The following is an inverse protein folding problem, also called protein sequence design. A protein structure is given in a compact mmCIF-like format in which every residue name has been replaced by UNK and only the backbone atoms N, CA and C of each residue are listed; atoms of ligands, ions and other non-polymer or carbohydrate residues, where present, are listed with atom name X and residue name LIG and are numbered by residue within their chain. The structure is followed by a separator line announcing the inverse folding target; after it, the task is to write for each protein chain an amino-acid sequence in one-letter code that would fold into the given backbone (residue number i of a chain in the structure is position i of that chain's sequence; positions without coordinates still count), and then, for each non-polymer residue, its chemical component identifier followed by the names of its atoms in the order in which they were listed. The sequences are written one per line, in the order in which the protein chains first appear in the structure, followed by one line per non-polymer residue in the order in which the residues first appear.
data_IF_710500186637
#
_entry.id   IF_710500186637
#
_cell.length_a   1.000
_cell.length_b   1.000
_cell.length_c   1.000
_cell.angle_alpha   90.00
_cell.angle_beta   90.00
_cell.angle_gamma   90.00
#
_symmetry.space_group_name_H-M   'P 1'
#
loop_
_entity.id
_entity.type
_entity.pdbx_description
1 polymer ?
#
# COMPACT_ATOMS: atom_id res chain seq x y z
N UNK A 1 14.92 -32.53 -14.38
CA UNK A 1 14.92 -30.87 -13.78
C UNK A 1 13.83 -31.41 -12.22
N UNK A 2 14.10 -31.30 -11.18
CA UNK A 2 13.36 -31.07 -10.39
C UNK A 2 12.00 -29.84 -10.09
N UNK A 3 11.06 -29.92 -10.30
CA UNK A 3 10.37 -29.03 -10.62
C UNK A 3 9.28 -28.95 -9.00
N UNK A 4 9.35 -27.54 -8.39
CA UNK A 4 8.23 -27.37 -7.60
C UNK A 4 6.62 -27.19 -8.21
N UNK A 5 5.66 -26.98 -7.91
CA UNK A 5 4.35 -26.68 -8.09
C UNK A 5 3.43 -26.21 -6.67
N UNK A 6 3.33 -25.15 -6.60
CA UNK A 6 1.90 -24.40 -5.66
C UNK A 6 1.12 -24.05 -6.25
N UNK A 7 -0.05 -24.26 -5.39
CA UNK A 7 -1.29 -23.35 -5.72
C UNK A 7 -1.67 -22.91 -4.49
N UNK A 8 -3.25 -21.95 -4.68
CA UNK A 8 -4.02 -21.48 -3.41
C UNK A 8 -5.02 -20.43 -4.20
N UNK A 9 -6.21 -20.83 -3.99
CA UNK A 9 -7.27 -20.04 -4.20
C UNK A 9 -7.50 -18.75 -3.00
N UNK A 10 -7.61 -17.76 -3.95
CA UNK A 10 -7.67 -16.74 -3.11
C UNK A 10 -9.18 -15.87 -3.56
N UNK A 11 -9.51 -15.55 -2.11
CA UNK A 11 -10.92 -14.93 -2.27
C UNK A 11 -11.20 -13.43 -2.75
N UNK A 12 -10.17 -12.73 -4.13
CA UNK A 12 -9.98 -11.46 -4.20
C UNK A 12 -10.28 -11.68 -5.74
N UNK A 13 -10.30 -10.06 -6.01
CA UNK A 13 -10.14 -9.92 -7.96
C UNK A 13 -8.65 -10.16 -8.49
N UNK A 14 -8.72 -10.68 -9.46
CA UNK A 14 -7.91 -10.97 -10.52
C UNK A 14 -6.62 -9.97 -10.16
N UNK A 15 -7.21 -8.59 -10.67
CA UNK A 15 -6.18 -7.29 -10.38
C UNK A 15 -5.19 -7.19 -9.18
N UNK A 16 -6.16 -7.17 -8.18
CA UNK A 16 -5.74 -7.17 -6.76
C UNK A 16 -4.62 -8.30 -6.80
N UNK A 17 -4.84 -9.46 -6.58
CA UNK A 17 -4.05 -10.44 -6.69
C UNK A 17 -2.68 -10.18 -7.22
N UNK A 18 -2.74 -9.87 -9.20
CA UNK A 18 -2.11 -9.67 -9.63
C UNK A 18 -0.81 -8.36 -9.81
N UNK A 19 -1.72 -7.22 -8.59
CA UNK A 19 -1.17 -6.36 -8.19
C UNK A 19 0.13 -6.34 -7.13
N UNK A 20 -0.30 -7.14 -6.38
CA UNK A 20 -0.08 -7.41 -5.22
C UNK A 20 1.54 -9.03 -5.45
N UNK A 21 1.31 -9.40 -6.11
CA UNK A 21 2.53 -10.51 -6.37
C UNK A 21 3.52 -10.03 -7.75
N UNK A 22 2.93 -9.15 -8.22
CA UNK A 22 4.05 -8.54 -9.80
C UNK A 22 4.44 -7.12 -9.10
N UNK A 23 4.11 -6.71 -7.69
CA UNK A 23 5.12 -5.76 -7.86
C UNK A 23 6.77 -6.12 -7.32
N UNK A 24 7.68 -6.81 -8.42
CA UNK A 24 8.73 -6.58 -8.17
C UNK A 24 9.83 -6.06 -7.15
N UNK A 25 9.33 -4.58 -6.79
CA UNK A 25 10.19 -3.76 -5.81
C UNK A 25 9.74 -3.92 -4.23
N UNK A 26 8.95 -4.47 -3.83
CA UNK A 26 8.46 -4.54 -2.76
C UNK A 26 8.09 -6.36 -2.47
N UNK A 27 9.09 -7.03 -2.82
CA UNK A 27 9.00 -9.10 -3.17
C UNK A 27 9.93 -8.93 -1.97
N UNK A 28 10.62 -8.39 -1.13
CA UNK A 28 11.23 -8.36 -0.37
C UNK A 28 10.20 -8.64 1.08
N UNK A 29 9.21 -7.57 1.11
CA UNK A 29 8.30 -7.59 2.27
C UNK A 29 7.68 -9.14 2.18
N UNK A 30 7.29 -9.65 0.84
CA UNK A 30 6.45 -10.95 1.46
C UNK A 30 7.67 -12.24 1.38
N UNK A 31 8.86 -11.79 0.89
CA UNK A 31 9.64 -13.11 0.91
C UNK A 31 10.64 -13.60 2.30
N UNK A 32 10.69 -14.55 2.90
CA UNK A 32 10.33 -14.47 4.14
C UNK A 32 12.08 -14.74 4.53
N UNK A 33 13.33 -14.85 3.25
CA UNK A 33 14.69 -15.05 3.28
C UNK A 33 15.28 -14.31 2.24
N UNK A 34 14.56 -13.01 1.50
CA UNK A 34 14.83 -11.80 1.25
C UNK A 34 15.13 -11.07 2.34
N UNK A 35 16.60 -9.67 2.01
CA UNK A 35 16.46 -9.00 3.11
C UNK A 35 16.25 -7.62 2.02
N UNK A 36 16.61 -7.81 0.73
CA UNK A 36 16.45 -6.48 0.23
C UNK A 36 16.28 -7.05 -1.24
N UNK A 37 15.55 -6.05 -1.88
CA UNK A 37 15.10 -5.95 -3.65
C UNK A 37 15.92 -4.66 -3.69
N UNK A 38 17.05 -4.64 -4.88
CA UNK A 38 17.57 -3.66 -5.63
C UNK A 38 16.87 -3.74 -7.07
N UNK A 39 16.04 -2.05 -7.52
CA UNK A 39 16.09 -2.92 -9.29
C UNK A 39 17.24 -2.21 -10.54
N UNK A 40 17.75 -3.05 -10.81
CA UNK A 40 19.00 -2.60 -11.98
C UNK A 40 18.99 -1.63 -12.92
N UNK A 41 18.11 -2.62 -13.95
CA UNK A 41 16.93 -1.47 -15.16
C UNK A 41 15.68 -2.12 -15.28
N UNK A 42 15.02 -1.66 -16.23
CA UNK A 42 13.60 -2.12 -16.70
C UNK A 42 12.82 -1.58 -15.71
N UNK A 43 11.19 -1.72 -15.82
CA UNK A 43 10.43 -1.87 -14.97
C UNK A 43 9.24 -3.34 -16.15
N UNK A 44 8.57 -3.75 -14.83
CA UNK A 44 7.89 -4.83 -14.96
C UNK A 44 8.48 -5.99 -15.97
N UNK A 45 7.98 -6.14 -17.21
CA UNK A 45 8.66 -7.30 -18.21
C UNK A 45 9.52 -7.31 -18.70
N UNK A 46 10.46 -6.27 -18.65
CA UNK A 46 11.52 -5.91 -18.87
C UNK A 46 12.79 -5.57 -17.35
N UNK A 47 12.28 -6.80 -16.16
CA UNK A 47 12.63 -5.64 -14.95
C UNK A 47 14.21 -6.57 -14.98
N UNK A 48 15.09 -5.84 -14.20
CA UNK A 48 16.38 -6.41 -13.86
C UNK A 48 16.42 -5.84 -12.60
N UNK A 49 16.74 -7.29 -11.40
CA UNK A 49 16.44 -6.38 -9.97
C UNK A 49 17.96 -7.89 -9.53
N UNK A 50 18.22 -7.03 -8.17
CA UNK A 50 19.17 -7.67 -7.45
C UNK A 50 18.40 -8.30 -6.41
N UNK A 51 18.30 -9.32 -5.84
CA UNK A 51 18.23 -9.20 -4.30
C UNK A 51 19.24 -10.07 -3.40
N UNK A 52 19.48 -9.70 -2.20
CA UNK A 52 20.18 -10.11 -1.04
C UNK A 52 19.29 -10.84 -0.16
N UNK A 53 19.30 -12.15 0.23
CA UNK A 53 19.51 -12.68 1.62
C UNK A 53 19.53 -12.70 2.74
N UNK A 54 19.14 -12.81 3.85
CA UNK A 54 18.99 -12.67 5.08
C UNK A 54 20.76 -13.38 5.28
N UNK A 55 20.95 -14.18 4.58
CA UNK A 55 22.22 -15.20 4.86
C UNK A 55 23.06 -14.57 4.14
N UNK A 56 23.21 -13.41 3.43
CA UNK A 56 24.55 -12.76 3.15
C UNK A 56 24.83 -13.12 1.31
N UNK A 57 23.73 -14.19 0.86
CA UNK A 57 24.20 -14.44 -0.48
C UNK A 57 23.12 -13.48 -1.29
N UNK A 58 23.86 -13.08 -2.61
CA UNK A 58 22.94 -12.21 -3.39
C UNK A 58 23.13 -12.52 -5.03
N UNK A 59 22.17 -12.47 -5.76
CA UNK A 59 21.97 -13.01 -6.74
C UNK A 59 21.11 -11.61 -8.07
N UNK A 60 21.20 -11.94 -9.06
CA UNK A 60 20.72 -11.56 -10.09
C UNK A 60 19.51 -12.12 -10.86
N UNK A 61 18.54 -11.21 -11.10
CA UNK A 61 17.14 -12.17 -11.85
C UNK A 61 16.75 -11.13 -12.71
N UNK A 62 15.97 -11.48 -13.83
CA UNK A 62 15.79 -10.60 -15.17
C UNK A 62 14.37 -11.60 -15.45
N UNK A 63 13.24 -10.71 -15.55
CA UNK A 63 11.85 -11.21 -16.42
C UNK A 63 12.55 -11.35 -17.72
N UNK A 64 11.70 -12.69 -18.22
CA UNK A 64 11.95 -13.03 -19.10
C UNK A 64 10.53 -13.14 -20.38
N UNK A 65 8.92 -13.19 -19.62
CA UNK A 65 8.23 -13.24 -19.76
C UNK A 65 7.16 -12.67 -18.85
N UNK A 66 6.42 -11.89 -19.33
CA UNK A 66 5.15 -10.82 -18.80
C UNK A 66 3.88 -11.24 -19.54
N UNK A 67 2.93 -11.52 -19.23
CA UNK A 67 1.45 -11.50 -19.33
C UNK A 67 0.41 -10.29 -18.33
N UNK A 68 0.54 -9.62 -18.66
CA UNK A 68 -0.53 -8.26 -17.71
C UNK A 68 -1.30 -8.74 -16.93
N UNK A 69 -1.63 -9.09 -15.85
CA UNK A 69 -2.57 -9.65 -14.90
C UNK A 69 -2.86 -10.50 -14.77
N UNK A 70 -1.54 -12.13 -15.78
CA UNK A 70 -2.06 -12.97 -16.20
C UNK A 70 -0.72 -14.13 -15.43
N UNK A 71 0.17 -13.74 -15.94
CA UNK A 71 1.45 -14.63 -15.55
C UNK A 71 2.89 -13.82 -16.47
N UNK A 72 4.00 -13.83 -15.13
CA UNK A 72 4.98 -13.67 -15.44
C UNK A 72 6.39 -14.38 -14.93
N UNK A 73 7.73 -14.44 -15.71
CA UNK A 73 8.77 -15.31 -15.32
C UNK A 73 9.66 -14.97 -15.20
N UNK A 74 10.46 -15.08 -13.90
CA UNK A 74 11.82 -14.70 -13.53
C UNK A 74 12.73 -15.94 -13.78
N UNK A 75 13.89 -15.01 -14.71
CA UNK A 75 14.99 -16.29 -14.60
C UNK A 75 16.26 -16.07 -13.75
N UNK A 76 17.14 -16.59 -12.93
CA UNK A 76 17.62 -16.19 -11.97
C UNK A 76 18.92 -16.67 -12.60
N UNK A 77 19.83 -15.38 -12.68
CA UNK A 77 21.36 -15.28 -13.02
C UNK A 77 22.40 -15.75 -11.40
N UNK A 78 22.74 -16.49 -11.65
CA UNK A 78 24.17 -16.98 -10.34
C UNK A 78 25.11 -16.68 -10.63
N UNK A 79 25.58 -15.99 -11.63
CA UNK A 79 27.05 -16.13 -12.43
C UNK A 79 28.13 -15.53 -11.15
N UNK A 80 27.25 -14.51 -10.46
CA UNK A 80 28.30 -13.42 -9.36
C UNK A 80 28.04 -13.92 -7.97
N UNK A 81 27.35 -15.17 -7.86
CA UNK A 81 26.90 -15.07 -6.53
C UNK A 81 27.47 -17.02 -5.66
N UNK A 82 27.40 -16.76 -4.24
CA UNK A 82 27.25 -18.25 -4.21
C UNK A 82 25.55 -18.96 -3.76
N UNK A 83 24.78 -19.01 -5.26
CA UNK A 83 23.63 -19.74 -4.82
C UNK A 83 24.11 -21.63 -5.37
N UNK A 84 22.95 -21.61 -4.52
CA UNK A 84 23.18 -23.23 -4.85
C UNK A 84 22.37 -23.96 -6.25
N UNK A 85 22.04 -23.42 -7.38
CA UNK A 85 22.16 -23.88 -8.15
C UNK A 85 22.90 -23.03 -9.67
N UNK A 86 22.88 -23.85 -10.92
CA UNK A 86 23.27 -23.34 -12.17
C UNK A 86 22.06 -22.77 -12.63
N UNK A 87 20.71 -22.76 -12.53
CA UNK A 87 19.66 -21.79 -13.28
C UNK A 87 18.72 -22.34 -12.09
N UNK A 88 17.61 -21.47 -11.95
CA UNK A 88 16.17 -21.10 -11.58
C UNK A 88 15.83 -20.67 -12.56
N UNK A 89 14.18 -21.12 -12.64
CA UNK A 89 13.01 -20.41 -13.48
C UNK A 89 12.20 -20.10 -12.53
N UNK A 90 11.32 -19.15 -12.31
CA UNK A 90 9.98 -19.15 -11.41
C UNK A 90 9.04 -18.21 -12.20
N UNK A 91 7.75 -19.02 -12.24
CA UNK A 91 6.87 -18.85 -13.11
C UNK A 91 5.77 -18.24 -12.44
N UNK A 92 5.25 -17.34 -11.85
CA UNK A 92 3.69 -16.97 -11.57
C UNK A 92 2.55 -16.79 -12.25
N UNK A 93 1.40 -17.19 -11.72
CA UNK A 93 0.35 -17.42 -12.46
C UNK A 93 -1.17 -17.00 -11.76
N UNK A 94 -2.00 -16.19 -12.58
CA UNK A 94 -3.12 -15.71 -12.09
C UNK A 94 -4.48 -16.17 -12.83
N UNK A 95 -5.25 -17.03 -12.18
CA UNK A 95 -6.34 -17.44 -12.96
C UNK A 95 -7.69 -17.05 -12.15
N UNK A 96 -8.37 -16.27 -12.76
CA UNK A 96 -9.54 -15.78 -12.68
C UNK A 96 -10.67 -17.51 -12.61
N UNK A 97 -11.59 -17.60 -11.34
CA UNK A 97 -12.46 -18.41 -11.09
C UNK A 97 -13.88 -17.88 -10.80
N UNK A 98 -14.96 -18.60 -10.95
CA UNK A 98 -16.09 -17.88 -10.56
C UNK A 98 -16.32 -17.44 -8.92
N UNK A 99 -15.52 -18.43 -8.24
CA UNK A 99 -15.44 -17.61 -6.47
C UNK A 99 -13.72 -17.43 -6.14
N UNK A 100 -13.23 -16.35 -6.67
CA UNK A 100 -12.13 -15.95 -6.85
C UNK A 100 -11.07 -16.20 -7.76
N UNK A 101 -9.78 -16.15 -7.48
CA UNK A 101 -8.28 -16.40 -8.12
C UNK A 101 -7.75 -17.88 -7.39
N UNK A 102 -6.97 -18.57 -9.26
CA UNK A 102 -5.87 -18.94 -8.82
C UNK A 102 -4.76 -18.75 -9.02
N UNK A 103 -3.80 -18.24 -7.35
CA UNK A 103 -2.53 -18.23 -7.93
C UNK A 103 -1.78 -19.32 -7.81
N UNK A 104 -1.20 -19.51 -8.87
CA UNK A 104 0.17 -20.82 -9.57
C UNK A 104 1.41 -19.97 -9.23
N UNK A 105 2.60 -21.01 -8.72
CA UNK A 105 4.08 -20.71 -8.47
C UNK A 105 4.60 -22.15 -8.89
N UNK A 106 5.13 -21.86 -10.37
CA UNK A 106 5.97 -23.30 -11.24
C UNK A 106 7.59 -22.62 -10.84
N UNK A 107 8.26 -23.44 -10.56
CA UNK A 107 9.75 -24.03 -9.62
C UNK A 107 10.55 -24.16 -10.71
N UNK A 108 11.30 -23.96 -11.66
CA UNK A 108 12.14 -24.93 -12.02
C UNK A 108 13.89 -24.78 -11.99
N UNK A 109 14.13 -25.94 -11.78
CA UNK A 109 15.79 -25.61 -11.52
C UNK A 109 16.59 -27.08 -11.61
N UNK A 110 18.20 -26.12 -11.71
CA UNK A 110 19.38 -27.30 -11.60
C UNK A 110 20.06 -26.94 -10.26
N UNK A 111 20.45 -28.36 -9.86
CA UNK A 111 21.08 -28.23 -8.56
C UNK A 111 22.92 -27.85 -9.24
N UNK A 112 23.43 -27.48 -8.63
CA UNK A 112 24.84 -26.94 -8.94
C UNK A 112 26.02 -28.06 -8.36
N UNK A 113 25.81 -29.42 -8.11
CA UNK A 113 26.75 -30.26 -8.03
C UNK A 113 26.27 -31.42 -8.34
N UNK A 114 26.53 -32.13 -9.44
CA UNK A 114 26.35 -33.80 -9.72
C UNK A 114 25.61 -34.68 -9.66
N UNK A 115 25.61 -35.80 -9.04
CA UNK A 115 25.02 -37.07 -8.59
C UNK A 115 24.43 -37.01 -7.12
N UNK A 116 25.82 -36.70 -6.39
CA UNK A 116 25.35 -36.10 -5.07
C UNK A 116 24.37 -35.08 -4.81
N UNK A 117 24.43 -33.97 -5.63
CA UNK A 117 24.05 -32.56 -4.82
C UNK A 117 22.30 -33.05 -5.29
N UNK A 118 21.91 -33.95 -6.87
CA UNK A 118 20.71 -34.41 -6.92
C UNK A 118 20.30 -35.39 -5.55
N UNK A 119 21.01 -36.43 -4.92
CA UNK A 119 20.35 -36.68 -3.97
C UNK A 119 20.36 -36.18 -2.31
N UNK A 120 20.99 -35.03 -1.84
CA UNK A 120 20.84 -34.25 -1.10
C UNK A 120 19.77 -33.27 -1.24
N UNK A 121 19.54 -32.77 -2.65
CA UNK A 121 18.03 -31.90 -3.10
C UNK A 121 16.75 -33.19 -3.10
N UNK A 122 16.89 -34.51 -3.57
CA UNK A 122 15.57 -35.19 -2.93
C UNK A 122 15.39 -35.55 -1.83
N UNK A 123 16.51 -35.60 -1.09
CA UNK A 123 16.25 -36.10 0.60
C UNK A 123 15.62 -34.59 1.01
N UNK A 124 16.80 -33.40 1.22
CA UNK A 124 16.11 -32.67 1.99
C UNK A 124 16.22 -31.39 1.95
N UNK A 125 16.70 -30.50 0.65
CA UNK A 125 16.52 -29.65 0.24
C UNK A 125 15.29 -29.20 -0.45
N UNK A 126 14.49 -30.05 -1.37
CA UNK A 126 13.29 -29.99 -1.63
C UNK A 126 12.23 -29.95 -1.08
N UNK A 127 11.59 -30.34 0.62
CA UNK A 127 11.09 -30.22 1.12
C UNK A 127 11.30 -28.96 1.97
N UNK A 128 12.54 -28.48 2.36
CA UNK A 128 12.94 -27.18 2.38
C UNK A 128 12.56 -25.96 1.73
N UNK A 129 12.79 -26.46 0.67
CA UNK A 129 12.55 -25.05 -0.60
C UNK A 129 11.08 -25.18 -0.67
N UNK A 130 10.33 -26.43 -0.64
CA UNK A 130 8.51 -26.01 -1.08
C UNK A 130 8.33 -25.38 0.11
N UNK A 131 8.20 -25.50 1.62
CA UNK A 131 8.20 -24.91 2.82
C UNK A 131 8.60 -23.45 2.78
N UNK A 132 9.70 -22.99 1.97
CA UNK A 132 9.93 -21.59 2.29
C UNK A 132 9.14 -21.01 0.98
N UNK A 133 8.79 -21.96 -0.33
CA UNK A 133 7.79 -21.03 -1.40
C UNK A 133 6.14 -20.96 -0.92
N UNK A 134 5.66 -22.34 0.06
CA UNK A 134 4.65 -22.23 0.88
C UNK A 134 4.33 -20.76 1.41
N UNK A 135 5.16 -20.23 1.95
CA UNK A 135 5.22 -19.25 3.24
C UNK A 135 5.31 -17.91 2.39
N UNK A 136 6.00 -17.79 1.55
CA UNK A 136 6.00 -16.54 0.64
C UNK A 136 4.97 -16.54 -0.13
N UNK A 137 4.06 -17.69 -0.30
CA UNK A 137 2.44 -18.04 -0.83
C UNK A 137 1.31 -17.78 0.17
N UNK A 138 1.77 -17.91 1.26
CA UNK A 138 0.91 -17.37 2.62
C UNK A 138 1.11 -15.82 2.70
N UNK A 139 2.62 -15.15 2.96
CA UNK A 139 2.49 -14.00 2.99
C UNK A 139 1.86 -12.74 2.29
N UNK A 140 1.75 -13.58 0.58
CA UNK A 140 1.14 -12.52 -0.10
C UNK A 140 -0.34 -12.69 0.11
N UNK A 141 -1.10 -14.04 0.12
CA UNK A 141 -2.43 -14.22 0.90
C UNK A 141 -2.87 -13.51 1.85
N UNK A 142 -1.77 -13.32 2.75
CA UNK A 142 -1.93 -12.47 3.95
C UNK A 142 -1.83 -10.86 3.45
N UNK A 143 -0.99 -10.31 3.01
CA UNK A 143 -1.07 -8.89 2.46
C UNK A 143 -2.14 -8.64 1.82
N UNK A 144 -3.12 -9.44 0.73
CA UNK A 144 -4.09 -9.55 -0.01
C UNK A 144 -5.59 -9.24 1.16
N UNK A 145 -5.79 -10.49 1.76
CA UNK A 145 -7.04 -10.47 2.95
C UNK A 145 -6.60 -9.29 3.88
N UNK A 146 -5.42 -8.92 4.38
CA UNK A 146 -4.85 -7.96 5.79
C UNK A 146 -5.56 -6.50 4.90
N UNK A 147 -4.89 -6.52 3.36
CA UNK A 147 -4.99 -5.34 2.82
C UNK A 147 -4.12 -4.17 2.97
N UNK A 148 -2.99 -4.75 3.40
CA UNK A 148 -1.52 -4.44 3.49
C UNK A 148 -1.05 -3.32 2.66
N UNK A 149 -1.27 -3.42 1.49
CA UNK A 149 -0.99 -2.61 0.11
C UNK A 149 -1.32 -1.35 0.02
N UNK A 150 -2.94 -1.46 0.46
CA UNK A 150 -3.85 -0.56 0.37
C UNK A 150 -3.20 0.93 1.80
N UNK A 151 -2.15 0.78 2.59
CA UNK A 151 -1.89 1.88 3.64
C UNK A 151 -1.10 2.55 2.86
N UNK A 152 -0.21 2.53 1.57
CA UNK A 152 0.80 2.88 1.01
C UNK A 152 0.55 4.28 0.43
N UNK A 153 -0.34 5.18 0.81
CA UNK A 153 -0.65 6.60 0.77
C UNK A 153 -0.57 6.83 2.06
N UNK A 154 0.66 8.10 1.59
CA UNK A 154 1.93 8.45 2.87
C UNK A 154 1.21 9.81 3.25
N UNK A 155 1.31 9.94 4.27
CA UNK A 155 1.04 11.44 5.09
C UNK A 155 0.91 12.93 4.27
N UNK A 156 2.16 12.61 3.55
CA UNK A 156 2.90 13.71 2.34
C UNK A 156 1.68 13.68 1.10
N UNK A 157 1.04 12.72 0.37
CA UNK A 157 0.06 12.37 -0.53
C UNK A 157 -1.45 13.25 -0.11
N UNK A 158 -1.41 12.85 0.99
CA UNK A 158 -2.67 13.34 2.02
C UNK A 158 -2.83 14.67 1.67
N UNK A 159 -1.64 15.24 2.38
CA UNK A 159 -1.50 16.88 2.75
C UNK A 159 -1.65 17.61 1.42
N UNK A 160 -0.92 16.94 0.27
CA UNK A 160 -1.00 17.08 -1.52
C UNK A 160 -2.12 17.59 -1.47
N UNK A 161 -3.10 16.57 -1.53
CA UNK A 161 -4.79 16.70 -2.27
C UNK A 161 -5.21 17.78 -1.01
N UNK A 162 -5.15 18.06 0.30
CA UNK A 162 -6.08 18.38 1.10
C UNK A 162 -5.23 20.00 0.99
N UNK A 163 -4.18 20.24 0.79
CA UNK A 163 -3.56 21.20 1.78
C UNK A 163 -2.66 21.17 3.06
N UNK A 164 -2.05 22.31 3.03
CA UNK A 164 -1.07 22.38 4.33
C UNK A 164 -1.80 23.97 5.54
N UNK A 165 -2.56 24.22 5.20
CA UNK A 165 -3.22 25.24 5.80
C UNK A 165 -3.67 24.59 7.39
N UNK A 166 -3.28 25.27 8.29
CA UNK A 166 -3.57 24.69 9.68
C UNK A 166 -3.89 26.33 10.46
N UNK A 167 -5.40 25.62 10.97
CA UNK A 167 -6.10 26.72 11.71
C UNK A 167 -5.52 26.74 13.02
N UNK A 168 -5.16 27.75 13.15
CA UNK A 168 -5.24 28.41 14.95
C UNK A 168 -5.74 29.21 15.72
N UNK A 169 -5.46 28.96 16.93
CA UNK A 169 -5.83 29.68 18.01
C UNK A 169 -4.88 29.74 19.16
N UNK A 170 -5.14 31.40 19.61
CA UNK A 170 -4.40 31.11 21.42
C UNK A 170 -4.52 30.58 22.56
N UNK A 171 -3.98 30.66 23.24
CA UNK A 171 -3.77 30.03 24.70
C UNK A 171 -4.92 30.57 25.68
N UNK A 172 -4.96 31.89 25.29
CA UNK A 172 -5.92 32.53 26.17
C UNK A 172 -6.91 33.12 25.26
N UNK A 173 -7.19 32.62 24.30
CA UNK A 173 -8.75 32.99 23.70
C UNK A 173 -9.62 31.89 24.38
N UNK A 174 -10.78 32.16 25.04
CA UNK A 174 -11.95 31.59 25.24
C UNK A 174 -12.53 30.30 24.80
N UNK A 175 -12.93 28.79 25.45
CA UNK A 175 -13.75 27.87 25.22
C UNK A 175 -14.34 28.34 23.90
N UNK A 176 -15.69 28.98 24.50
CA UNK A 176 -16.79 29.71 23.39
C UNK A 176 -15.84 30.43 21.63
N UNK A 177 -14.70 31.03 21.93
CA UNK A 177 -14.21 31.66 20.89
C UNK A 177 -13.41 30.24 19.94
N UNK A 178 -13.13 28.98 20.96
CA UNK A 178 -12.60 28.58 19.62
C UNK A 178 -13.40 27.51 19.41
N UNK A 179 -14.64 27.28 20.13
CA UNK A 179 -15.97 26.50 19.67
C UNK A 179 -16.35 27.34 18.53
N UNK A 180 -16.14 28.35 18.35
CA UNK A 180 -16.79 29.59 16.98
C UNK A 180 -15.91 29.52 15.97
N UNK A 181 -14.32 29.15 16.41
CA UNK A 181 -13.41 28.71 14.98
C UNK A 181 -13.38 27.81 14.63
N UNK A 182 -13.39 26.45 15.56
CA UNK A 182 -14.24 25.23 14.93
C UNK A 182 -15.30 24.97 14.36
N UNK A 183 -16.59 25.44 14.83
CA UNK A 183 -17.81 25.59 13.82
C UNK A 183 -17.77 26.44 12.24
N UNK A 184 -17.29 27.82 12.31
CA UNK A 184 -17.18 28.52 11.52
C UNK A 184 -16.06 27.91 10.07
N UNK A 185 -14.77 27.30 10.69
CA UNK A 185 -14.09 26.41 10.15
C UNK A 185 -14.34 24.99 9.49
N UNK A 186 -15.88 24.40 9.78
CA UNK A 186 -15.81 23.29 9.84
C UNK A 186 -14.78 21.82 10.26
N UNK A 187 -13.79 21.72 11.49
CA UNK A 187 -13.04 21.24 11.66
C UNK A 187 -12.92 21.06 13.18
N UNK A 188 -12.39 20.04 13.29
CA UNK A 188 -12.82 19.32 14.72
C UNK A 188 -11.91 19.42 15.96
N UNK A 189 -10.30 20.38 15.44
CA UNK A 189 -9.70 20.72 16.00
C UNK A 189 -8.69 21.47 15.79
N UNK A 190 -8.25 22.37 16.43
CA UNK A 190 -7.60 23.84 16.07
C UNK A 190 -6.27 23.33 17.19
N UNK A 191 -4.78 23.96 16.42
CA UNK A 191 -3.32 23.95 17.18
C UNK A 191 -3.70 25.56 17.94
N UNK A 192 -3.05 25.34 19.24
CA UNK A 192 -2.77 26.23 19.87
C UNK A 192 -1.32 27.22 19.82
N UNK A 193 -1.36 28.21 19.96
CA UNK A 193 -0.13 28.69 19.83
C UNK A 193 0.09 29.30 21.46
N UNK A 194 1.18 29.79 21.99
CA UNK A 194 1.61 30.48 23.14
C UNK A 194 1.49 31.93 22.52
N UNK A 195 1.55 32.74 23.71
CA UNK A 195 2.14 34.44 23.98
C UNK A 195 3.07 34.52 22.80
N UNK A 196 4.47 33.66 22.62
CA UNK A 196 5.25 33.92 21.39
C UNK A 196 5.10 33.43 20.19
N UNK A 197 3.49 33.27 19.86
CA UNK A 197 3.03 32.72 18.33
C UNK A 197 3.53 31.27 18.36
N UNK A 198 4.73 30.17 19.24
CA UNK A 198 5.40 28.89 19.03
C UNK A 198 4.08 27.87 19.18
N UNK A 199 4.42 26.79 18.87
CA UNK A 199 2.73 25.36 18.94
C UNK A 199 3.04 25.26 20.22
N UNK A 200 1.72 25.29 21.18
CA UNK A 200 1.87 25.38 22.56
C UNK A 200 0.77 23.78 22.40
N UNK A 201 -0.04 23.87 22.46
CA UNK A 201 -1.14 22.63 22.15
C UNK A 201 -2.07 22.36 21.33
N UNK A 202 -2.95 21.28 21.37
CA UNK A 202 -3.82 21.01 20.44
C UNK A 202 -5.12 21.09 21.06
N UNK A 203 -6.62 21.39 20.60
CA UNK A 203 -7.87 21.37 21.37
C UNK A 203 -8.53 21.18 20.93
N UNK A 204 -9.76 20.21 20.53
CA UNK A 204 -10.39 19.86 20.10
C UNK A 204 -11.82 19.81 20.60
N UNK A 205 -13.12 19.45 20.18
CA UNK A 205 -14.41 19.51 20.37
C UNK A 205 -14.32 18.19 21.58
N UNK A 206 -13.54 17.52 21.95
CA UNK A 206 -13.71 16.38 22.93
C UNK A 206 -12.92 17.80 24.31
N UNK A 207 -12.11 18.22 23.78
CA UNK A 207 -11.99 19.29 25.39
C UNK A 207 -12.52 19.85 25.96
N UNK A 208 -13.76 20.42 24.62
CA UNK A 208 -14.82 21.34 24.98
C UNK A 208 -15.78 20.83 25.62
N UNK A 209 -16.11 19.57 25.67
CA UNK A 209 -16.81 18.83 25.94
C UNK A 209 -16.95 18.15 27.34
N UNK A 210 -15.46 17.99 27.64
CA UNK A 210 -15.04 17.56 28.59
C UNK A 210 -14.87 18.54 29.65
N UNK A 211 -14.63 20.17 29.40
CA UNK A 211 -14.69 20.97 30.34
C UNK A 211 -16.11 21.73 30.21
N UNK A 212 -17.29 20.99 29.49
CA UNK A 212 -18.86 21.53 30.25
C UNK A 212 -18.90 20.45 31.03
N UNK A 213 -18.49 19.41 30.86
CA UNK A 213 -19.04 18.48 31.89
C UNK A 213 -18.68 18.33 33.07
N UNK A 214 -17.18 19.35 33.65
CA UNK A 214 -16.45 19.09 34.75
C UNK A 214 -17.11 20.27 35.44
N UNK A 215 -17.31 21.44 34.62
CA UNK A 215 -17.32 22.88 35.04
C UNK A 215 -18.69 23.19 34.88
N UNK A 216 -19.21 23.08 33.79
CA UNK A 216 -20.38 23.40 33.41
C UNK A 216 -20.72 24.29 32.66
N UNK A 217 -21.80 25.18 32.44
CA UNK A 217 -21.53 26.50 31.06
C UNK A 217 -20.80 27.51 31.55
N UNK A 218 -20.06 27.70 32.73
CA UNK A 218 -19.29 28.82 33.28
C UNK A 218 -17.92 28.49 32.55
N UNK A 219 -17.25 27.29 32.39
CA UNK A 219 -16.28 27.00 31.28
C UNK A 219 -16.20 27.42 30.03
N UNK A 220 -17.22 27.94 29.05
CA UNK A 220 -17.22 28.61 27.97
C UNK A 220 -16.41 30.17 28.59
N UNK A 221 -16.29 30.71 29.60
CA UNK A 221 -15.31 31.83 29.55
C UNK A 221 -13.68 31.62 29.82
N UNK A 222 -13.60 30.33 30.66
CA UNK A 222 -12.43 29.58 30.62
C UNK A 222 -11.38 29.63 29.37
N UNK A 223 -9.85 29.62 29.62
CA UNK A 223 -8.94 29.96 28.68
C UNK A 223 -9.11 28.48 27.95
N UNK A 224 -8.76 28.52 26.63
CA UNK A 224 -8.45 27.08 26.03
C UNK A 224 -7.40 26.56 26.66
N UNK A 225 -6.25 27.10 26.99
CA UNK A 225 -5.17 26.79 27.70
C UNK A 225 -4.86 25.80 28.57
N UNK A 226 -6.08 25.76 29.15
CA UNK A 226 -6.45 25.22 30.89
C UNK A 226 -7.15 23.74 30.47
N UNK A 227 -7.68 23.54 29.31
CA UNK A 227 -8.52 22.22 28.81
C UNK A 227 -7.58 21.50 27.13
N UNK A 228 -6.49 22.15 27.05
CA UNK A 228 -5.78 21.73 25.42
C UNK A 228 -4.69 20.71 26.10
N UNK A 229 -4.88 19.71 24.82
CA UNK A 229 -3.58 18.76 24.87
C UNK A 229 -2.15 19.32 24.65
N UNK A 230 -1.34 19.63 25.77
CA UNK A 230 -0.16 19.82 25.66
C UNK A 230 0.57 18.76 25.20
N UNK A 231 0.20 17.60 25.87
CA UNK A 231 1.39 16.57 24.95
C UNK A 231 0.48 16.12 23.46
N UNK A 232 1.59 16.50 22.72
CA UNK A 232 1.08 16.08 20.92
C UNK A 232 1.81 14.81 21.06
N UNK A 233 0.75 14.12 20.15
CA UNK A 233 0.81 12.49 18.89
C UNK A 233 0.89 13.30 17.65
N UNK A 234 1.74 13.12 17.24
CA UNK A 234 2.25 13.68 15.84
C UNK A 234 2.96 12.57 14.79
N UNK A 235 2.75 13.21 13.22
CA UNK A 235 3.18 12.07 12.59
C UNK A 235 4.52 12.98 11.66
N UNK A 236 5.07 12.24 10.88
CA UNK A 236 5.84 13.06 9.75
C UNK A 236 4.93 12.80 8.30
N UNK A 237 5.82 13.37 7.08
CA UNK A 237 5.36 13.40 6.14
C UNK A 237 5.44 11.98 5.12
N UNK A 238 6.22 11.07 5.74
CA UNK A 238 6.97 9.80 5.16
C UNK A 238 5.97 8.83 6.32
N UNK A 239 5.79 8.92 6.83
CA UNK A 239 4.42 8.00 7.80
C UNK A 239 3.32 7.51 6.65
N UNK A 240 3.24 6.38 6.63
CA UNK A 240 2.07 5.51 5.64
C UNK A 240 0.37 5.77 6.46
N UNK A 241 -0.39 5.46 5.68
CA UNK A 241 -1.86 5.79 6.70
C UNK A 241 -2.38 5.18 7.79
N UNK A 242 -1.52 3.16 7.75
CA UNK A 242 -1.25 2.62 8.74
C UNK A 242 -1.19 2.94 9.74
N UNK A 243 0.20 3.67 9.74
CA UNK A 243 1.02 4.02 11.09
C UNK A 243 -0.01 4.77 11.58
N UNK A 244 -0.36 5.82 10.78
CA UNK A 244 -1.40 7.49 11.32
C UNK A 244 -3.00 6.42 12.26
N UNK A 245 -3.52 5.41 11.45
CA UNK A 245 -4.72 4.65 11.98
C UNK A 245 -4.43 4.11 13.47
N UNK A 246 -3.00 3.40 13.22
CA UNK A 246 -2.70 2.93 14.53
C UNK A 246 -2.47 3.36 15.72
N UNK A 247 -1.91 4.93 15.05
CA UNK A 247 -1.45 5.68 16.08
C UNK A 247 -2.46 6.44 16.80
N UNK A 248 -3.71 6.79 15.78
CA UNK A 248 -5.04 7.37 16.20
C UNK A 248 -5.70 6.65 17.37
N UNK A 249 -5.80 5.24 16.89
CA UNK A 249 -6.48 3.87 17.35
C UNK A 249 -5.76 4.11 19.21
N UNK A 250 -4.35 4.01 19.42
CA UNK A 250 -3.81 3.28 20.21
C UNK A 250 -3.79 4.65 21.58
N UNK A 251 -3.61 5.54 21.03
CA UNK A 251 -3.68 7.07 21.93
C UNK A 251 -5.44 7.76 21.88
N UNK A 252 -5.71 7.02 21.43
CA UNK A 252 -7.63 7.42 21.50
C UNK A 252 -7.92 9.11 20.75
N UNK A 253 -6.87 9.70 20.03
CA UNK A 253 -7.02 10.93 19.22
C UNK A 253 -7.39 10.35 17.65
N UNK A 254 -8.01 12.06 17.47
CA UNK A 254 -8.41 12.02 15.80
C UNK A 254 -7.89 12.60 14.82
N UNK A 255 -6.68 13.62 15.43
CA UNK A 255 -6.17 14.58 14.91
C UNK A 255 -4.52 14.32 14.90
N UNK A 256 -3.72 14.59 14.05
CA UNK A 256 -1.99 14.53 14.56
C UNK A 256 -1.50 15.81 13.57
N UNK A 257 -0.83 16.78 14.51
CA UNK A 257 0.05 17.38 13.66
C UNK A 257 1.12 16.49 13.14
N UNK A 258 1.47 17.66 12.05
CA UNK A 258 2.50 16.98 10.90
C UNK A 258 3.35 17.69 11.07
N UNK A 259 4.95 17.14 11.83
CA UNK A 259 5.90 17.37 11.71
C UNK A 259 7.20 16.99 10.69
N UNK A 260 8.05 18.03 9.90
CA UNK A 260 9.32 17.82 9.08
C UNK A 260 10.22 18.49 9.84
N UNK A 261 11.46 18.08 10.21
CA UNK A 261 12.77 18.17 10.71
C UNK A 261 12.30 18.99 12.30
N UNK A 262 11.26 18.77 12.85
CA UNK A 262 10.82 19.95 14.19
C UNK A 262 9.94 21.19 13.68
N UNK A 263 9.48 21.36 12.39
CA UNK A 263 8.61 22.61 12.24
C UNK A 263 7.52 21.68 11.84
N UNK A 264 6.46 22.88 11.66
CA UNK A 264 4.42 22.19 11.76
C UNK A 264 4.49 22.38 10.23
N UNK A 265 4.32 21.38 9.41
CA UNK A 265 3.91 21.02 8.21
C UNK A 265 2.38 20.84 7.73
N UNK A 266 1.56 20.68 8.63
CA UNK A 266 0.22 20.79 8.02
C UNK A 266 -0.42 19.56 9.24
N UNK A 267 -1.75 19.44 9.57
CA UNK A 267 -3.05 19.18 10.26
C UNK A 267 -3.47 17.32 9.55
N UNK A 268 -3.21 16.18 9.69
CA UNK A 268 -4.00 15.11 9.58
C UNK A 268 -5.37 14.73 10.61
N UNK A 269 -6.40 14.70 9.90
CA UNK A 269 -7.88 13.96 10.84
C UNK A 269 -8.31 12.74 10.21
N UNK A 270 -8.59 11.94 11.24
CA UNK A 270 -8.95 10.87 11.15
C UNK A 270 -10.11 10.91 9.52
N UNK A 271 -10.31 11.77 9.70
CA UNK A 271 -11.75 12.01 8.66
C UNK A 271 -10.63 12.34 6.58
N UNK A 272 -9.85 12.99 6.85
CA UNK A 272 -8.84 12.52 6.15
C UNK A 272 -8.02 11.37 5.54
N UNK A 273 -7.73 10.23 6.70
CA UNK A 273 -7.37 8.85 6.64
C UNK A 273 -8.65 8.28 6.11
N UNK A 274 -9.83 8.64 6.16
CA UNK A 274 -11.25 7.92 5.95
C UNK A 274 -11.31 8.18 4.04
N UNK A 275 -11.02 9.29 4.44
CA UNK A 275 -11.14 9.46 2.60
C UNK A 275 -9.93 9.01 2.06
N UNK A 276 -9.12 9.20 2.04
CA UNK A 276 -8.17 8.60 1.22
C UNK A 276 -7.60 7.47 1.15
N UNK A 277 -8.72 6.60 2.15
CA UNK A 277 -9.13 5.14 1.57
C UNK A 277 -10.03 5.09 1.06
N UNK A 278 -11.21 5.89 1.08
CA UNK A 278 -12.45 5.76 -0.01
C UNK A 278 -12.31 5.94 -1.22
N UNK A 279 -10.77 6.87 -1.57
CA UNK A 279 -10.61 7.38 -2.95
C UNK A 279 -9.49 6.31 -3.95
N UNK A 280 -9.00 5.86 -2.57
CA UNK A 280 -8.20 4.40 -3.02
C UNK A 280 -8.85 3.43 -3.52
N UNK A 281 -10.47 2.91 -2.79
CA UNK A 281 -11.23 1.89 -3.20
C UNK A 281 -11.86 2.40 -4.50
N UNK A 282 -11.97 3.40 -4.66
CA UNK A 282 -13.05 4.05 -5.43
C UNK A 282 -11.81 3.70 -7.06
N UNK A 283 -10.66 4.39 -6.71
CA UNK A 283 -9.75 4.58 -7.83
C UNK A 283 -9.73 3.25 -8.44
N UNK A 284 -9.32 1.88 -7.60
CA UNK A 284 -9.50 0.56 -7.82
C UNK A 284 -11.17 -0.12 -8.29
N UNK A 285 -11.88 0.17 -7.87
CA UNK A 285 -13.26 -0.10 -8.52
C UNK A 285 -13.44 0.68 -10.17
N UNK A 286 -13.05 1.94 -10.50
CA UNK A 286 -13.16 2.58 -11.68
C UNK A 286 -12.15 1.82 -12.71
N UNK A 287 -10.74 1.78 -12.23
CA UNK A 287 -9.61 0.83 -13.00
C UNK A 287 -10.78 -0.72 -13.36
N UNK A 288 -11.08 -1.12 -11.76
CA UNK A 288 -12.22 -1.99 -12.49
C UNK A 288 -13.39 -2.40 -13.68
N UNK A 289 -13.48 -0.89 -13.57
CA UNK A 289 -14.99 -0.87 -14.63
C UNK A 289 -14.32 -0.38 -15.93
N UNK A 290 -13.32 0.36 -15.95
CA UNK A 290 -13.02 0.51 -17.48
C UNK A 290 -11.81 -0.53 -17.88
N UNK A 291 -11.42 -1.32 -17.01
CA UNK A 291 -10.69 -3.16 -17.61
C UNK A 291 -12.22 -3.50 -17.90
N UNK A 292 -13.28 -3.87 -17.65
CA UNK A 292 -14.19 -4.41 -18.02
C UNK A 292 -15.16 -3.84 -19.43
N UNK A 293 -15.30 -2.56 -19.32
CA UNK A 293 -15.53 -1.94 -20.80
C UNK A 293 -15.01 -1.82 -21.96
N UNK A 294 -13.21 -2.32 -21.37
CA UNK A 294 -12.56 -2.43 -22.30
C UNK A 294 -12.24 -4.19 -22.92
N UNK A 295 -12.66 -4.58 -21.70
CA UNK A 295 -13.16 -6.27 -22.08
C UNK A 295 -14.18 -6.13 -23.38
N UNK A 296 -15.58 -6.01 -22.62
CA UNK A 296 -16.80 -5.57 -23.77
C UNK A 296 -16.42 -5.11 -25.03
N UNK A 297 -15.80 -3.94 -25.28
CA UNK A 297 -15.76 -3.75 -26.42
C UNK A 297 -14.41 -4.49 -27.16
N UNK A 298 -13.76 -4.94 -26.54
CA UNK A 298 -12.97 -5.95 -27.40
C UNK A 298 -13.59 -7.35 -27.74
N UNK A 299 -14.58 -7.48 -27.02
CA UNK A 299 -15.49 -8.84 -27.29
C UNK A 299 -16.29 -8.12 -28.12
N UNK A 300 -16.96 -7.51 -28.15
CA UNK A 300 -17.91 -7.11 -29.23
C UNK A 300 -17.38 -6.99 -30.46
N UNK A 301 -16.30 -6.15 -30.46
CA UNK A 301 -15.18 -6.05 -31.79
C UNK A 301 -14.81 -7.50 -32.61
N UNK A 302 -14.60 -8.58 -31.93
CA UNK A 302 -14.24 -9.61 -31.62
C UNK A 302 -15.60 -10.80 -32.21
N UNK A 303 -16.95 -10.66 -31.92
CA UNK A 303 -17.66 -11.18 -32.24
C UNK A 303 -19.07 -10.77 -33.35
N UNK A 304 -18.95 -9.45 -33.15
CA UNK A 304 -19.69 -8.58 -34.42
C UNK A 304 -18.83 -8.41 -35.97
N UNK A 305 -17.70 -8.41 -36.04
CA UNK A 305 -16.79 -8.55 -36.71
C UNK A 305 -16.67 -6.92 -37.68
N UNK A 306 -17.07 -5.77 -37.19
CA UNK A 306 -17.00 -4.85 -37.74
C UNK A 306 -15.98 -3.99 -37.65
N UNK A 307 -15.48 -4.53 -39.14
CA UNK A 307 -14.07 -3.30 -39.55
C UNK A 307 -13.79 -2.51 -40.03
N UNK A 308 -14.98 -1.74 -39.68
CA UNK A 308 -14.69 -0.37 -40.78
C UNK A 308 -15.37 0.68 -39.67
N UNK A 309 -14.11 1.95 -39.30
CA UNK A 309 -14.26 3.16 -38.95
C UNK A 309 -14.71 4.26 -39.42
N UNK A 310 -14.64 3.87 -40.88
CA UNK A 310 -15.16 4.75 -42.10
C UNK A 310 -17.18 5.17 -42.19
N UNK A 311 -17.29 3.36 -42.14
CA UNK A 311 -19.07 3.40 -42.14
C UNK A 311 -19.49 4.32 -40.89
N UNK A 312 -18.96 3.99 -40.04
CA UNK A 312 -20.11 4.70 -38.45
C UNK A 312 -19.53 6.42 -38.55
N UNK A 313 -18.66 6.52 -39.35
CA UNK A 313 -18.74 8.34 -39.40
C UNK A 313 -19.92 8.63 -40.30
N UNK A 314 -20.46 8.18 -40.94
CA UNK A 314 -21.27 8.60 -42.12
C UNK A 314 -23.23 8.39 -41.35
N UNK A 315 -23.17 6.96 -40.38
CA UNK A 315 -24.24 6.96 -39.62
C UNK A 315 -24.38 7.93 -38.35
N UNK A 316 -23.50 8.70 -37.53
CA UNK A 316 -24.03 9.15 -36.85
C UNK A 316 -23.95 10.80 -37.15
N UNK A 317 -24.67 10.72 -37.94
CA UNK A 317 -24.87 12.32 -38.69
C UNK A 317 -24.99 13.84 -37.49
N UNK A 318 -23.67 14.12 -37.91
CA UNK A 318 -23.64 15.53 -37.84
C UNK A 318 -22.73 16.52 -37.96
N UNK A 319 -22.87 17.39 -38.28
CA UNK A 319 -21.77 17.99 -39.46
C UNK A 319 -20.28 18.66 -39.10
#
# INVERSE_FOLDING_TARGET
MPVIHLQRKIKAHADVVWRVISDLQSFADASPHISKVEMLDGANGTARRRLYSIRGYTWTEHCTQWDEGRSYTMEVDSSDGVYPFRSMTRRFEVEEQDDGVVLRMHYKYQPKYGLAGRLMDALFLHRKRRNLYRELMNNWVAKIRDREWAYTVTVATILQSKGHDVVTANVSDSIIEVARILRQNRIGAVLIRDESGQLAGLASERDITSALGDHGPEALQHPIGDVMARKLVVCEPHHDMGFVMACMTDRRVRHLPVLEGGELVGIISIGDVVKARIYDLESESETMREYIAGREWSYHHKVTGVHDVAALRQELGNP
#
